data_IF_600157030739
#
_entry.id   IF_600157030739
#
_cell.length_a   1.000
_cell.length_b   1.000
_cell.length_c   1.000
_cell.angle_alpha   90.00
_cell.angle_beta   90.00
_cell.angle_gamma   90.00
#
_symmetry.space_group_name_H-M   'P 1'
#
loop_
_entity.id
_entity.type
_entity.pdbx_description
1 polymer ?
#
# COMPACT_ATOMS: atom_id res chain seq x y z
N UNK A 1 5.94 -3.93 -7.08
CA UNK A 1 6.45 -2.87 -5.98
C UNK A 1 5.35 -1.50 -6.66
N UNK A 2 5.09 -1.01 -5.60
CA UNK A 2 4.30 0.35 -6.04
C UNK A 2 5.18 1.41 -6.76
N UNK A 3 4.58 1.86 -7.62
CA UNK A 3 4.82 2.95 -8.09
C UNK A 3 5.95 4.22 -7.35
N UNK A 4 4.56 4.49 -6.22
CA UNK A 4 5.58 5.43 -5.48
C UNK A 4 6.84 5.11 -4.39
N UNK A 5 7.07 3.48 -4.20
CA UNK A 5 7.88 2.66 -4.13
C UNK A 5 9.67 2.95 -4.75
N UNK A 6 9.30 2.54 -5.85
CA UNK A 6 10.50 3.39 -7.24
C UNK A 6 10.73 4.33 -7.01
N UNK A 7 9.75 5.37 -7.47
CA UNK A 7 10.02 6.97 -7.52
C UNK A 7 10.77 7.49 -5.79
N UNK A 8 10.61 6.55 -4.84
CA UNK A 8 11.53 6.91 -3.63
C UNK A 8 12.82 6.50 -3.96
N UNK A 9 12.95 5.10 -4.24
CA UNK A 9 14.11 4.67 -4.26
C UNK A 9 15.25 5.17 -5.32
N UNK A 10 14.27 5.23 -6.35
CA UNK A 10 15.24 6.49 -7.56
C UNK A 10 16.07 7.37 -7.13
N UNK A 11 15.13 8.71 -6.31
CA UNK A 11 15.21 9.50 -5.70
C UNK A 11 16.25 9.36 -4.56
N UNK A 12 16.00 8.49 -3.79
CA UNK A 12 17.19 8.37 -2.70
C UNK A 12 18.53 7.81 -3.10
N UNK A 13 18.58 6.70 -4.61
CA UNK A 13 19.44 6.94 -4.94
C UNK A 13 20.71 7.35 -6.01
N UNK A 14 19.86 8.59 -6.45
CA UNK A 14 20.38 9.46 -6.90
C UNK A 14 20.77 10.76 -6.14
N UNK A 15 20.35 10.96 -4.49
CA UNK A 15 20.83 11.77 -4.21
C UNK A 15 22.05 11.33 -3.56
N UNK A 16 22.17 10.03 -3.17
CA UNK A 16 23.10 9.22 -2.49
C UNK A 16 24.40 9.16 -3.91
N UNK A 17 23.96 9.71 -4.79
CA UNK A 17 25.04 9.40 -6.14
C UNK A 17 25.42 7.82 -6.49
N UNK A 18 24.70 6.97 -5.88
CA UNK A 18 24.25 5.53 -6.76
C UNK A 18 23.96 5.34 -8.21
N UNK A 19 23.10 6.81 -8.59
CA UNK A 19 22.33 6.38 -10.15
C UNK A 19 22.59 7.74 -10.38
N UNK A 20 23.15 7.80 -11.92
CA UNK A 20 23.72 8.49 -12.76
C UNK A 20 22.33 9.22 -13.53
N UNK A 21 21.37 9.65 -13.25
CA UNK A 21 20.46 10.65 -13.68
C UNK A 21 20.40 12.39 -13.62
N UNK A 22 19.43 12.82 -14.43
CA UNK A 22 19.32 14.49 -14.21
C UNK A 22 18.45 14.44 -13.33
N UNK A 23 18.76 15.39 -12.38
CA UNK A 23 17.96 15.62 -11.21
C UNK A 23 16.50 16.81 -11.61
N UNK A 24 16.83 17.58 -12.46
CA UNK A 24 15.76 18.37 -12.88
C UNK A 24 14.47 17.39 -13.70
N UNK A 25 14.87 16.50 -14.08
CA UNK A 25 14.12 15.74 -15.14
C UNK A 25 13.48 14.80 -14.08
N UNK A 26 13.81 14.09 -13.60
CA UNK A 26 13.56 12.82 -12.20
C UNK A 26 12.53 13.78 -11.50
N UNK A 27 12.87 15.03 -10.77
CA UNK A 27 11.82 16.14 -9.84
C UNK A 27 10.68 16.44 -10.95
N UNK A 28 10.69 16.66 -11.98
CA UNK A 28 9.27 16.86 -13.09
C UNK A 28 8.53 15.70 -12.94
N UNK A 29 9.57 14.30 -13.56
CA UNK A 29 8.77 13.18 -13.19
C UNK A 29 7.79 13.39 -12.10
N UNK A 30 8.34 13.45 -11.24
CA UNK A 30 7.74 13.04 -10.10
C UNK A 30 7.01 13.86 -9.61
N UNK A 31 6.66 15.10 -10.05
CA UNK A 31 5.84 16.37 -10.00
C UNK A 31 4.89 16.05 -10.48
N UNK A 32 4.76 15.44 -11.56
CA UNK A 32 3.73 15.06 -12.69
C UNK A 32 2.68 13.74 -12.31
N UNK A 33 3.61 13.14 -11.91
CA UNK A 33 3.38 11.63 -11.53
C UNK A 33 2.57 11.93 -9.91
N UNK A 34 2.71 12.58 -9.30
CA UNK A 34 1.97 12.47 -8.02
C UNK A 34 2.03 14.36 -7.58
N UNK A 35 0.96 14.10 -7.00
CA UNK A 35 0.10 15.99 -6.45
C UNK A 35 0.87 16.05 -5.29
N UNK A 36 1.94 16.64 -5.39
CA UNK A 36 2.69 16.64 -3.74
C UNK A 36 3.07 18.33 -3.58
N UNK A 37 2.37 18.59 -2.49
CA UNK A 37 2.42 20.27 -1.97
C UNK A 37 3.88 20.36 -1.82
N UNK A 38 4.73 20.80 -3.02
CA UNK A 38 6.13 20.95 -3.14
C UNK A 38 6.13 22.22 -4.07
N UNK A 39 6.60 23.39 -3.63
CA UNK A 39 6.62 24.42 -4.85
C UNK A 39 8.00 25.03 -4.50
N UNK A 40 9.42 25.33 -5.45
CA UNK A 40 10.43 25.88 -4.78
C UNK A 40 10.28 27.55 -5.01
N UNK A 41 9.98 28.21 -3.77
CA UNK A 41 10.11 30.09 -4.27
C UNK A 41 10.91 30.31 -5.05
N UNK A 42 12.42 30.10 -5.58
CA UNK A 42 13.20 30.21 -6.34
C UNK A 42 11.97 30.28 -8.07
N UNK A 43 11.23 29.16 -7.75
CA UNK A 43 10.58 28.93 -9.18
C UNK A 43 9.44 30.24 -9.68
N UNK A 44 9.28 30.72 -8.77
CA UNK A 44 8.71 32.30 -8.97
C UNK A 44 9.16 33.34 -9.28
N UNK A 45 10.56 33.20 -9.24
CA UNK A 45 11.67 34.11 -10.06
C UNK A 45 11.47 34.37 -11.83
N UNK A 46 11.18 32.91 -12.13
CA UNK A 46 11.31 32.81 -13.68
C UNK A 46 9.57 32.51 -14.13
N UNK A 47 8.77 32.46 -13.67
CA UNK A 47 7.68 33.08 -14.81
C UNK A 47 7.93 34.12 -15.21
N UNK A 48 8.10 35.13 -15.30
CA UNK A 48 8.51 36.18 -16.58
C UNK A 48 10.27 35.77 -16.79
N UNK A 49 10.81 35.13 -17.11
CA UNK A 49 12.02 34.87 -17.46
C UNK A 49 12.35 34.01 -18.66
N UNK A 50 13.07 34.63 -19.54
CA UNK A 50 13.74 34.10 -20.44
C UNK A 50 14.33 32.72 -20.30
N UNK A 51 14.77 32.45 -19.46
CA UNK A 51 15.61 31.44 -18.65
C UNK A 51 14.55 30.50 -17.88
N UNK A 52 14.77 28.75 -17.71
CA UNK A 52 13.91 28.15 -17.17
C UNK A 52 14.51 27.70 -15.66
N UNK A 53 13.56 27.63 -14.84
CA UNK A 53 14.05 26.78 -13.52
C UNK A 53 14.05 25.79 -13.97
N UNK A 54 15.57 25.27 -12.86
CA UNK A 54 15.64 23.64 -12.72
C UNK A 54 15.71 23.15 -10.89
N UNK A 55 15.50 22.35 -10.85
CA UNK A 55 15.74 21.75 -9.24
C UNK A 55 17.14 21.34 -9.12
N UNK A 56 17.23 21.35 -7.91
CA UNK A 56 18.62 20.87 -7.47
C UNK A 56 18.91 19.70 -6.70
N UNK A 57 19.61 19.16 -6.14
CA UNK A 57 19.61 17.86 -5.06
C UNK A 57 19.15 18.28 -4.20
N UNK A 58 19.43 20.02 -3.17
CA UNK A 58 18.11 19.60 -2.41
C UNK A 58 16.46 20.30 -2.60
N UNK A 59 15.99 20.35 -3.45
CA UNK A 59 14.82 20.12 -4.07
C UNK A 59 14.45 18.84 -4.14
N UNK A 60 15.31 17.88 -4.79
CA UNK A 60 14.72 16.55 -4.82
C UNK A 60 14.99 16.35 -3.16
N UNK A 61 15.93 16.13 -2.43
CA UNK A 61 15.88 16.27 -0.96
C UNK A 61 14.03 16.57 -0.42
N UNK A 62 13.83 17.51 -0.58
CA UNK A 62 12.33 17.87 0.01
C UNK A 62 11.45 16.92 -0.58
N UNK A 63 11.26 16.87 -1.90
CA UNK A 63 10.44 16.04 -2.83
C UNK A 63 10.75 14.64 -2.14
N UNK A 64 11.81 14.41 -1.84
CA UNK A 64 11.71 12.55 -1.28
C UNK A 64 11.30 12.46 0.11
N UNK A 65 11.44 13.41 1.05
CA UNK A 65 10.88 13.80 2.30
C UNK A 65 8.89 13.84 2.15
N UNK A 66 8.46 14.16 0.98
CA UNK A 66 7.19 14.72 0.87
C UNK A 66 6.58 13.46 -0.11
N UNK A 67 7.45 12.86 -0.57
CA UNK A 67 6.69 11.06 -1.21
C UNK A 67 7.11 10.12 -0.22
N UNK A 68 8.00 10.14 1.32
CA UNK A 68 7.81 8.84 2.29
C UNK A 68 6.65 9.54 2.87
N UNK A 69 6.06 10.94 3.37
CA UNK A 69 5.11 11.28 4.20
C UNK A 69 4.01 11.03 3.25
N UNK A 70 3.80 10.57 1.74
CA UNK A 70 2.60 10.39 1.23
C UNK A 70 2.57 9.09 1.60
N UNK A 71 3.86 7.93 1.35
CA UNK A 71 3.64 6.40 1.25
C UNK A 71 2.98 5.98 2.83
N UNK A 72 3.48 7.14 3.89
CA UNK A 72 3.36 6.91 5.05
C UNK A 72 1.31 6.78 6.04
N UNK A 73 0.86 8.20 5.06
CA UNK A 73 -0.31 8.48 5.29
C UNK A 73 -1.06 7.53 4.42
N UNK A 74 -0.83 7.08 3.12
CA UNK A 74 -1.08 5.68 2.81
C UNK A 74 -1.11 4.48 3.32
N UNK A 75 -0.01 3.91 3.84
CA UNK A 75 0.03 3.06 4.56
C UNK A 75 -0.63 2.96 5.79
N UNK A 76 -0.78 4.06 6.29
CA UNK A 76 -1.67 4.13 7.73
C UNK A 76 -3.38 4.15 7.65
N UNK A 77 -3.57 4.67 6.48
CA UNK A 77 -5.24 4.36 5.88
C UNK A 77 -5.39 2.86 5.24
N UNK A 78 -3.98 2.29 4.91
CA UNK A 78 -4.90 0.89 4.62
C UNK A 78 -4.43 -0.38 5.44
N UNK A 79 -3.32 -0.12 6.37
CA UNK A 79 -2.83 -0.89 7.39
C UNK A 79 -2.96 -0.22 8.64
N UNK A 80 -3.16 0.92 9.11
CA UNK A 80 -3.10 1.02 10.23
C UNK A 80 -3.66 0.39 11.40
N UNK A 81 -4.75 -0.92 11.01
CA UNK A 81 -4.71 -1.98 12.45
C UNK A 81 -3.62 -2.09 12.97
N UNK A 82 -3.35 -2.38 14.34
CA UNK A 82 -2.40 -2.75 15.05
C UNK A 82 -1.29 -3.67 14.44
N UNK A 83 -1.84 -4.64 14.42
CA UNK A 83 -1.07 -5.85 13.73
C UNK A 83 -0.17 -5.61 12.27
N UNK A 84 -1.23 -5.04 11.30
CA UNK A 84 -0.92 -4.53 9.77
C UNK A 84 0.49 -3.33 10.23
N UNK A 85 0.26 -2.73 11.11
CA UNK A 85 1.15 -1.90 11.32
C UNK A 85 2.17 -2.12 11.70
N UNK A 86 2.58 -2.87 12.67
CA UNK A 86 4.02 -3.79 12.83
C UNK A 86 4.32 -4.15 12.13
N UNK A 87 3.83 -4.90 11.07
CA UNK A 87 4.51 -5.17 9.92
C UNK A 87 4.87 -4.68 8.99
N UNK A 88 4.09 -3.16 8.64
CA UNK A 88 4.19 -2.11 7.72
C UNK A 88 5.36 -1.42 8.29
N UNK A 89 5.67 -1.08 10.11
CA UNK A 89 6.88 -0.59 10.30
C UNK A 89 7.93 -1.48 9.87
N UNK A 90 8.19 -2.64 10.06
CA UNK A 90 9.09 -3.68 9.57
C UNK A 90 9.67 -3.30 8.13
N UNK A 91 8.76 -3.31 7.44
CA UNK A 91 8.93 -2.90 5.43
C UNK A 91 9.07 -1.82 5.32
N UNK A 92 8.94 -1.06 6.01
CA UNK A 92 9.55 0.79 6.33
C UNK A 92 11.11 0.91 6.68
N UNK A 93 11.11 -0.12 7.43
CA UNK A 93 12.81 0.01 7.97
C UNK A 93 13.54 -0.91 6.77
N UNK A 94 13.21 -1.69 6.27
CA UNK A 94 13.71 -2.50 5.26
C UNK A 94 14.11 -1.54 3.96
N UNK A 95 13.00 -1.02 3.62
CA UNK A 95 12.94 -0.01 2.85
C UNK A 95 13.74 0.97 2.85
N UNK A 96 14.10 1.99 3.85
CA UNK A 96 14.68 2.61 4.57
C UNK A 96 16.48 2.33 4.73
N UNK A 97 16.73 1.24 5.16
CA UNK A 97 18.07 0.54 4.57
C UNK A 97 18.62 0.58 3.36
N UNK A 98 17.58 0.16 2.13
CA UNK A 98 17.74 0.25 1.01
C UNK A 98 17.90 1.79 0.49
N UNK A 99 17.10 2.59 0.81
CA UNK A 99 16.90 4.28 0.36
C UNK A 99 18.25 4.87 0.76
N UNK A 100 18.34 4.39 1.87
CA UNK A 100 20.24 5.01 2.51
C UNK A 100 21.30 4.06 1.96
N UNK A 101 21.29 2.86 1.17
CA UNK A 101 22.19 2.12 1.14
C UNK A 101 23.05 1.38 2.64
N UNK A 102 22.12 1.00 3.58
CA UNK A 102 23.13 0.34 3.93
C UNK A 102 23.31 -0.64 3.82
N UNK A 103 24.94 -1.07 4.85
CA UNK A 103 25.48 -2.68 4.28
C UNK A 103 26.04 -2.70 5.71
N UNK A 104 26.53 -4.14 5.23
CA UNK A 104 27.38 -5.07 6.20
C UNK A 104 26.61 -5.35 7.61
N UNK A 105 27.20 -5.37 8.37
CA UNK A 105 26.80 -5.37 10.33
C UNK A 105 25.91 -4.15 10.33
N UNK A 106 25.67 -3.15 9.92
CA UNK A 106 24.33 -2.85 9.90
C UNK A 106 23.10 -2.92 9.29
N UNK A 107 23.29 -3.70 8.40
CA UNK A 107 22.41 -4.67 7.56
C UNK A 107 21.66 -5.61 8.33
N UNK A 108 23.13 -6.55 8.72
CA UNK A 108 23.24 -7.32 9.57
C UNK A 108 22.06 -7.15 10.60
N UNK A 109 22.15 -5.86 11.31
CA UNK A 109 21.62 -5.65 12.75
C UNK A 109 19.61 -5.59 12.35
N UNK A 110 20.00 -4.83 11.20
CA UNK A 110 18.42 -4.83 10.93
C UNK A 110 17.51 -6.23 10.70
N UNK A 111 18.18 -7.09 9.53
CA UNK A 111 17.84 -8.05 9.43
C UNK A 111 17.47 -9.12 10.72
N UNK A 112 18.65 -9.37 11.39
CA UNK A 112 18.78 -10.11 12.65
C UNK A 112 17.27 -9.71 13.63
N UNK A 113 16.81 -8.19 13.86
CA UNK A 113 15.73 -7.98 14.34
C UNK A 113 14.30 -8.16 14.19
N UNK A 114 14.35 -8.34 12.63
CA UNK A 114 13.16 -8.34 11.88
C UNK A 114 12.67 -10.07 11.65
N UNK A 115 14.12 -10.99 11.14
CA UNK A 115 13.87 -12.23 11.33
C UNK A 115 13.70 -12.78 12.44
N UNK A 116 13.97 -12.40 13.40
CA UNK A 116 13.72 -12.55 15.11
C UNK A 116 12.35 -12.86 15.30
N UNK A 117 11.62 -12.11 14.98
CA UNK A 117 9.97 -11.95 14.80
C UNK A 117 9.20 -12.82 13.90
N UNK A 118 9.99 -13.15 13.22
CA UNK A 118 9.05 -13.82 11.83
C UNK A 118 9.57 -15.05 11.57
N UNK A 119 11.03 -15.45 11.95
CA UNK A 119 11.52 -16.85 11.21
C UNK A 119 11.21 -17.92 12.10
N UNK A 120 10.20 -17.70 13.46
CA UNK A 120 9.60 -18.82 14.92
C UNK A 120 8.09 -18.77 14.60
N UNK A 121 7.70 -17.61 14.27
CA UNK A 121 6.36 -17.23 14.65
C UNK A 121 5.64 -18.20 14.11
N UNK A 122 4.38 -18.87 14.86
CA UNK A 122 3.35 -19.29 14.14
C UNK A 122 2.82 -18.22 12.95
N UNK A 123 2.31 -19.08 11.86
CA UNK A 123 1.44 -18.52 10.97
C UNK A 123 2.82 -17.39 9.83
N UNK A 124 3.84 -17.90 9.90
CA UNK A 124 4.81 -17.66 9.04
C UNK A 124 5.60 -18.39 8.30
N UNK A 125 5.44 -20.18 8.13
CA UNK A 125 6.32 -20.80 7.95
C UNK A 125 7.02 -21.13 6.74
N UNK A 126 6.45 -19.96 5.69
CA UNK A 126 7.65 -19.78 4.46
C UNK A 126 8.66 -18.40 4.81
N UNK A 127 8.98 -17.50 5.37
CA UNK A 127 9.38 -16.83 5.79
C UNK A 127 10.48 -16.77 6.10
N UNK A 128 11.78 -18.07 5.89
CA UNK A 128 13.36 -18.03 6.06
C UNK A 128 13.19 -18.68 4.80
N UNK A 129 12.31 -19.34 3.78
CA UNK A 129 12.73 -19.95 2.60
C UNK A 129 13.24 -18.86 1.54
N UNK A 130 14.72 -19.09 1.04
CA UNK A 130 15.04 -18.72 0.33
C UNK A 130 16.05 -17.30 0.92
N UNK A 131 16.21 -17.31 2.15
CA UNK A 131 16.94 -16.26 3.20
C UNK A 131 18.77 -16.70 3.47
N UNK A 132 19.10 -15.06 3.18
CA UNK A 132 20.60 -15.92 3.06
C UNK A 132 21.04 -16.81 4.48
N UNK A 133 20.41 -16.41 5.55
CA UNK A 133 21.02 -16.60 6.75
C UNK A 133 20.43 -18.15 7.20
N UNK A 134 19.29 -18.54 6.48
CA UNK A 134 18.55 -19.71 6.66
C UNK A 134 18.85 -21.05 5.68
N UNK A 135 19.45 -20.62 4.66
CA UNK A 135 19.36 -21.60 3.95
C UNK A 135 20.80 -22.71 3.94
N UNK A 136 20.69 -23.91 4.03
CA UNK A 136 21.38 -24.80 4.25
C UNK A 136 22.85 -24.82 3.51
N UNK A 137 23.82 -24.96 4.51
CA UNK A 137 25.33 -24.64 3.45
C UNK A 137 26.00 -23.24 3.45
N UNK A 138 24.52 -21.77 3.78
CA UNK A 138 25.42 -20.43 4.24
C UNK A 138 25.94 -20.42 5.16
N UNK A 139 27.58 -20.18 4.70
CA UNK A 139 28.86 -20.02 5.74
C UNK A 139 28.99 -18.15 4.77
N UNK A 140 28.49 -17.90 3.95
CA UNK A 140 28.27 -16.44 3.24
C UNK A 140 27.24 -15.22 4.17
N UNK A 141 28.25 -14.87 5.20
CA UNK A 141 27.44 -13.57 5.79
C UNK A 141 27.66 -12.47 4.50
N UNK A 142 28.17 -13.06 3.15
CA UNK A 142 28.40 -11.47 2.48
C UNK A 142 27.17 -11.72 1.51
N UNK A 143 26.51 -12.26 1.34
CA UNK A 143 24.82 -12.85 0.57
C UNK A 143 23.73 -10.76 1.31
N UNK A 144 24.18 -10.63 2.32
CA UNK A 144 23.35 -9.53 2.95
C UNK A 144 23.80 -8.29 1.80
N UNK A 145 22.73 -7.88 0.93
CA UNK A 145 22.79 -7.65 -0.07
C UNK A 145 20.88 -6.68 -0.42
N UNK A 146 20.65 -5.85 -1.62
CA UNK A 146 19.29 -5.14 -1.88
C UNK A 146 18.75 -6.59 -2.40
N UNK A 147 19.25 -7.13 -2.81
CA UNK A 147 18.37 -8.43 -3.12
C UNK A 147 17.38 -9.03 -1.90
N UNK A 148 18.35 -9.33 -1.07
CA UNK A 148 17.82 -10.09 0.32
C UNK A 148 17.27 -9.12 1.07
N UNK A 149 17.35 -7.86 1.05
CA UNK A 149 16.52 -6.86 1.39
C UNK A 149 15.22 -6.62 0.73
N UNK A 150 14.98 -6.86 -0.82
CA UNK A 150 13.57 -6.49 -1.64
C UNK A 150 13.22 -8.37 -0.94
N UNK A 151 13.82 -9.46 -0.87
CA UNK A 151 13.22 -10.40 -1.01
C UNK A 151 12.44 -10.40 1.00
N UNK A 152 12.93 -9.70 1.61
CA UNK A 152 12.29 -9.39 2.87
C UNK A 152 11.51 -8.85 2.94
N UNK A 153 11.17 -7.73 2.30
CA UNK A 153 9.98 -6.68 1.96
C UNK A 153 8.79 -6.90 1.34
N UNK A 154 8.98 -8.25 0.37
CA UNK A 154 8.32 -8.64 -0.65
C UNK A 154 7.32 -9.66 0.36
N UNK A 155 7.99 -10.55 1.12
CA UNK A 155 7.54 -11.61 2.21
C UNK A 155 6.62 -10.64 2.96
N UNK A 156 7.19 -9.96 3.59
CA UNK A 156 6.54 -9.21 4.45
C UNK A 156 5.09 -8.67 4.44
N UNK A 157 5.78 -7.66 3.30
CA UNK A 157 4.36 -7.06 1.79
C UNK A 157 3.07 -8.59 1.99
N UNK A 158 3.41 -9.65 1.20
CA UNK A 158 2.83 -10.88 1.38
C UNK A 158 2.23 -11.37 2.65
N UNK A 159 2.58 -11.75 4.01
CA UNK A 159 2.15 -11.86 5.35
C UNK A 159 0.93 -11.03 5.58
N UNK A 160 1.62 -9.31 5.70
CA UNK A 160 0.81 -8.17 5.57
C UNK A 160 -0.28 -8.37 4.79
N UNK A 161 -0.54 -8.71 4.24
CA UNK A 161 -1.85 -8.24 3.33
C UNK A 161 -2.82 -9.16 3.12
N UNK A 162 -2.19 -10.50 3.62
CA UNK A 162 -3.19 -12.07 3.68
C UNK A 162 -3.90 -11.32 5.21
N UNK A 163 -3.10 -10.94 6.61
CA UNK A 163 -3.63 -10.99 7.12
C UNK A 163 -4.80 -9.84 7.68
N UNK A 164 -4.61 -8.90 6.74
CA UNK A 164 -5.20 -7.19 6.69
C UNK A 164 -6.34 -8.05 5.45
N UNK A 165 -6.05 -8.98 4.86
CA UNK A 165 -7.42 -9.67 4.01
C UNK A 165 -8.61 -10.25 4.86
N UNK A 166 -8.12 -11.78 5.64
CA UNK A 166 -8.94 -11.92 6.98
C UNK A 166 -9.60 -10.79 7.79
N UNK A 167 -8.58 -10.10 8.04
CA UNK A 167 -9.06 -9.45 8.75
C UNK A 167 -10.45 -8.57 8.39
N UNK A 168 -10.63 -7.73 6.95
CA UNK A 168 -11.37 -7.34 6.66
C UNK A 168 -12.57 -8.55 6.01
N UNK A 169 -12.27 -9.21 5.96
CA UNK A 169 -13.11 -10.23 5.26
C UNK A 169 -14.05 -10.66 6.94
N UNK A 170 -13.41 -10.97 7.81
CA UNK A 170 -14.05 -10.77 9.05
C UNK A 170 -15.11 -10.08 9.76
N UNK A 171 -14.71 -8.81 9.93
CA UNK A 171 -15.00 -7.15 9.97
C UNK A 171 -15.94 -7.61 9.25
N UNK A 172 -16.69 -7.95 7.50
CA UNK A 172 -17.40 -7.52 6.80
C UNK A 172 -18.53 -8.41 6.93
N UNK A 173 -18.23 -9.68 7.16
CA UNK A 173 -19.12 -11.00 7.74
C UNK A 173 -19.75 -10.35 9.12
N UNK A 174 -18.64 -10.58 9.97
CA UNK A 174 -19.40 -9.70 11.44
C UNK A 174 -20.57 -8.43 11.18
N UNK A 175 -19.90 -7.39 10.57
CA UNK A 175 -20.75 -6.17 10.33
C UNK A 175 -22.38 -6.74 9.10
N UNK A 176 -22.22 -7.67 8.48
CA UNK A 176 -23.26 -8.41 8.07
C UNK A 176 -24.51 -8.94 8.54
N UNK A 177 -24.16 -9.93 9.75
CA UNK A 177 -24.44 -10.74 10.71
C UNK A 177 -25.49 -9.66 11.60
N UNK A 178 -25.15 -8.70 12.28
CA UNK A 178 -25.79 -7.95 13.08
C UNK A 178 -26.49 -6.77 12.26
N UNK A 179 -26.84 -6.79 10.87
CA UNK A 179 -28.04 -6.57 10.09
C UNK A 179 -29.10 -6.58 10.64
N UNK A 180 -30.15 -6.18 11.76
CA UNK A 180 -31.28 -6.18 12.28
C UNK A 180 -31.79 -4.84 12.21
N UNK A 181 -32.23 -4.50 10.87
CA UNK A 181 -33.84 -3.96 10.83
C UNK A 181 -33.76 -2.13 11.29
N UNK A 182 -32.75 -1.41 10.21
CA UNK A 182 -33.70 0.00 10.43
C UNK A 182 -32.98 0.80 9.44
N UNK A 183 -34.07 1.68 8.35
CA UNK A 183 -33.20 3.30 8.23
C UNK A 183 -33.34 2.74 6.43
N UNK A 184 -34.25 2.91 5.74
CA UNK A 184 -34.03 2.51 4.03
C UNK A 184 -33.54 4.65 3.51
N UNK A 185 -33.53 5.47 4.05
CA UNK A 185 -33.22 6.77 3.76
C UNK A 185 -31.97 7.13 3.46
N UNK A 186 -31.34 6.95 4.85
CA UNK A 186 -30.15 7.11 5.08
C UNK A 186 -29.06 6.07 4.10
N UNK A 187 -29.47 4.62 4.26
CA UNK A 187 -28.68 4.23 3.07
C UNK A 187 -28.50 4.40 1.44
N UNK A 188 -29.58 5.02 1.14
CA UNK A 188 -29.19 5.70 -0.43
C UNK A 188 -28.75 6.75 0.03
N UNK A 189 -28.25 7.50 0.19
CA UNK A 189 -27.11 8.46 0.04
C UNK A 189 -25.68 7.97 0.14
N UNK A 190 -25.73 6.97 1.35
CA UNK A 190 -24.56 6.39 1.85
C UNK A 190 -23.98 5.49 0.46
N UNK A 191 -24.53 4.79 0.03
CA UNK A 191 -24.29 4.08 -1.19
C UNK A 191 -23.92 4.95 -2.22
N UNK A 192 -24.49 6.26 -3.10
CA UNK A 192 -24.36 7.25 -4.02
C UNK A 192 -23.14 7.49 -3.56
N UNK A 193 -22.47 8.16 -2.40
CA UNK A 193 -21.32 8.35 -1.91
C UNK A 193 -20.13 7.84 -2.36
N UNK A 194 -20.45 6.42 -1.75
CA UNK A 194 -19.82 5.20 -2.12
C UNK A 194 -18.92 4.98 -3.67
N UNK A 195 -20.48 4.87 -4.37
CA UNK A 195 -20.67 4.77 -5.57
C UNK A 195 -19.18 5.83 -6.36
N UNK A 196 -19.25 6.97 -6.19
CA UNK A 196 -18.59 7.91 -6.04
C UNK A 196 -17.61 7.88 -6.15
N UNK A 197 -16.93 6.99 -4.64
CA UNK A 197 -15.49 7.07 -4.44
C UNK A 197 -14.96 5.64 -5.08
N UNK A 198 -15.52 4.70 -5.04
CA UNK A 198 -14.95 3.70 -6.30
C UNK A 198 -14.89 4.18 -7.98
N UNK A 199 -15.63 5.38 -8.29
CA UNK A 199 -15.58 5.47 -9.60
C UNK A 199 -14.05 6.58 -9.26
N UNK A 200 -13.84 7.30 -8.61
CA UNK A 200 -12.37 7.78 -8.57
C UNK A 200 -10.95 6.79 -8.69
N UNK A 201 -11.75 5.36 -8.08
CA UNK A 201 -10.04 4.35 -8.26
C UNK A 201 -9.20 4.54 -9.63
N UNK A 202 -8.77 4.14 -9.95
CA UNK A 202 -7.49 4.44 -11.49
C UNK A 202 -8.15 2.99 -12.04
N UNK A 203 -7.85 3.12 -13.67
CA UNK A 203 -8.06 2.25 -14.29
C UNK A 203 -7.43 1.14 -14.23
N UNK A 204 -5.89 1.70 -13.38
CA UNK A 204 -4.68 0.39 -13.18
C UNK A 204 -5.02 -0.46 -12.15
N UNK A 205 -6.53 0.19 -11.33
CA UNK A 205 -6.97 -1.14 -9.87
C UNK A 205 -8.21 -1.47 -10.44
N UNK A 206 -9.35 -1.03 -10.85
CA UNK A 206 -9.91 -1.26 -12.15
C UNK A 206 -10.52 -0.80 -13.27
N UNK A 207 -11.13 -1.78 -13.78
CA UNK A 207 -11.51 -1.37 -15.38
C UNK A 207 -12.90 -0.14 -14.72
N UNK A 208 -13.52 0.33 -15.60
CA UNK A 208 -14.61 0.78 -15.92
C UNK A 208 -15.85 -0.03 -15.63
N UNK A 209 -15.74 -1.38 -16.72
CA UNK A 209 -16.61 -2.59 -17.04
C UNK A 209 -16.53 -3.32 -15.22
N UNK A 210 -15.39 -3.19 -14.31
CA UNK A 210 -14.72 -3.67 -13.16
C UNK A 210 -15.61 -3.11 -12.20
N UNK A 211 -15.43 -1.73 -12.04
CA UNK A 211 -16.27 -0.91 -11.03
C UNK A 211 -17.59 -0.86 -11.39
N UNK A 212 -18.15 -1.13 -12.40
CA UNK A 212 -19.33 -1.53 -12.80
C UNK A 212 -20.61 -2.69 -11.83
N UNK A 213 -19.42 -3.61 -12.58
CA UNK A 213 -19.95 -4.81 -11.85
C UNK A 213 -19.69 -4.79 -10.22
N UNK A 214 -18.63 -4.03 -9.43
CA UNK A 214 -18.45 -4.25 -8.25
C UNK A 214 -19.53 -3.50 -7.94
N UNK A 215 -20.26 -2.40 -8.38
CA UNK A 215 -21.31 -1.36 -7.45
C UNK A 215 -22.34 -2.31 -7.70
N UNK A 216 -22.61 -2.92 -8.46
CA UNK A 216 -23.84 -4.38 -8.69
C UNK A 216 -23.78 -5.12 -7.77
N UNK A 217 -22.62 -5.58 -7.45
CA UNK A 217 -22.34 -6.54 -6.34
C UNK A 217 -22.81 -5.88 -5.13
N UNK A 218 -22.40 -4.23 -5.13
CA UNK A 218 -22.44 -4.15 -3.72
C UNK A 218 -23.98 -3.38 -3.47
N UNK A 219 -24.34 -3.41 -4.63
CA UNK A 219 -26.30 -2.99 -4.32
C UNK A 219 -26.61 -3.74 -4.17
N UNK A 220 -26.09 -5.10 -4.86
CA UNK A 220 -27.24 -6.72 -4.20
C UNK A 220 -27.36 -7.09 -2.84
N UNK A 221 -26.32 -6.33 -2.07
CA UNK A 221 -26.02 -6.76 -0.54
C UNK A 221 -27.61 -5.72 -0.20
N UNK A 222 -28.24 -5.15 -0.41
CA UNK A 222 -29.16 -4.24 -0.05
C UNK A 222 -30.48 -5.47 -0.04
N UNK A 223 -30.19 -6.51 0.37
CA UNK A 223 -31.34 -6.96 0.63
C UNK A 223 -31.53 -7.23 1.57
N UNK A 224 -33.17 -7.55 2.55
CA UNK A 224 -33.79 -8.07 4.01
C UNK A 224 -33.36 -9.11 4.24
N UNK A 225 -33.29 -10.06 3.03
CA UNK A 225 -33.26 -11.46 3.57
C UNK A 225 -31.27 -11.95 4.45
N UNK A 226 -31.36 -11.77 5.43
CA UNK A 226 -29.78 -12.48 6.05
C UNK A 226 -28.85 -13.62 5.26
N UNK A 227 -29.75 -14.28 4.79
CA UNK A 227 -29.27 -15.46 4.30
C UNK A 227 -29.02 -15.71 3.06
N UNK A 228 -29.35 -15.05 2.20
CA UNK A 228 -29.29 -14.40 1.05
C UNK A 228 -28.12 -12.91 1.00
N UNK A 229 -28.21 -12.26 1.71
CA UNK A 229 -27.06 -11.42 1.95
C UNK A 229 -25.30 -12.24 2.29
N UNK A 230 -25.66 -13.09 2.91
CA UNK A 230 -24.46 -13.50 3.27
C UNK A 230 -23.73 -14.11 1.93
N UNK A 231 -24.55 -14.94 1.39
CA UNK A 231 -24.35 -15.85 -0.08
C UNK A 231 -24.25 -14.75 -1.25
N UNK A 232 -24.46 -13.83 -1.01
CA UNK A 232 -24.03 -12.75 -2.00
C UNK A 232 -22.83 -11.75 -1.48
N UNK A 233 -22.51 -12.01 -0.41
CA UNK A 233 -20.76 -11.55 0.48
C UNK A 233 -20.36 -12.26 -0.16
N UNK A 234 -20.03 -13.49 0.03
CA UNK A 234 -19.57 -14.69 0.00
C UNK A 234 -18.73 -14.43 -1.53
N UNK A 235 -19.52 -14.37 -2.22
CA UNK A 235 -19.89 -13.95 -3.93
C UNK A 235 -19.18 -12.89 -4.41
N UNK A 236 -19.20 -11.66 -3.81
CA UNK A 236 -18.43 -10.17 -4.10
C UNK A 236 -17.14 -10.84 -3.12
N UNK A 237 -16.84 -11.35 -2.01
CA UNK A 237 -15.32 -11.74 -1.45
C UNK A 237 -14.59 -12.56 -2.30
N UNK A 238 -15.32 -13.39 -2.80
CA UNK A 238 -14.48 -14.29 -3.41
C UNK A 238 -14.21 -13.51 -5.62
N UNK A 239 -15.06 -12.93 -5.86
CA UNK A 239 -14.63 -12.49 -6.44
C UNK A 239 -13.43 -11.25 -6.99
N UNK A 240 -13.74 -10.56 -5.59
CA UNK A 240 -12.52 -9.80 -5.10
C UNK A 240 -10.66 -10.56 -4.93
N UNK A 241 -11.39 -11.56 -4.33
CA UNK A 241 -9.75 -12.50 -3.51
C UNK A 241 -9.55 -12.73 -5.31
N UNK A 242 -10.29 -13.01 -6.63
CA UNK A 242 -9.62 -13.73 -7.99
C UNK A 242 -9.06 -12.20 -8.75
N UNK A 243 -9.22 -10.97 -8.04
CA UNK A 243 -8.74 -10.00 -9.00
C UNK A 243 -7.12 -9.15 -8.43
N UNK A 244 -6.74 -10.12 -7.22
CA UNK A 244 -5.54 -9.86 -6.82
C UNK A 244 -5.27 -9.21 -5.47
N UNK A 245 -4.53 -8.67 -4.79
CA UNK A 245 -3.96 -7.86 -3.60
C UNK A 245 -4.56 -6.39 -3.31
N UNK A 246 -3.65 -5.66 -4.46
CA UNK A 246 -4.10 -4.44 -4.40
C UNK A 246 -5.44 -3.83 -5.02
N UNK A 247 -6.29 -4.91 -5.68
CA UNK A 247 -7.58 -5.00 -6.10
C UNK A 247 -8.51 -5.00 -4.88
N UNK A 248 -7.84 -6.23 -3.57
CA UNK A 248 -8.73 -6.23 -2.63
C UNK A 248 -8.74 -5.23 -1.79
N UNK A 249 -7.44 -4.78 -1.80
CA UNK A 249 -6.69 -3.42 -0.76
C UNK A 249 -7.64 -2.09 -1.18
N UNK A 250 -7.79 -1.99 -2.20
CA UNK A 250 -8.60 -0.67 -3.16
C UNK A 250 -10.10 -0.21 -2.75
N UNK A 251 -10.47 -1.60 -2.82
CA UNK A 251 -11.96 -2.19 -2.89
C UNK A 251 -12.46 -2.91 -1.60
N UNK A 252 -12.37 -3.21 -0.46
CA UNK A 252 -13.05 -4.09 0.86
C UNK A 252 -13.01 -2.48 1.36
N UNK A 253 -12.82 -1.43 1.70
CA UNK A 253 -12.61 -0.24 2.87
C UNK A 253 -14.16 0.32 1.98
N UNK A 254 -14.57 0.24 1.29
CA UNK A 254 -16.06 0.75 1.04
C UNK A 254 -16.99 -0.32 0.73
N UNK A 255 -16.60 -1.72 1.04
CA UNK A 255 -17.43 -2.19 0.91
C UNK A 255 -18.05 -2.11 2.59
N UNK A 256 -16.95 -3.09 3.44
CA UNK A 256 -17.01 -2.78 4.68
C UNK A 256 -18.05 -1.64 5.06
N UNK A 257 -17.50 -0.47 4.75
CA UNK A 257 -18.45 0.76 4.85
C UNK A 257 -19.89 0.65 4.51
N UNK A 258 -20.09 0.59 3.30
CA UNK A 258 -21.30 0.14 3.07
C UNK A 258 -21.97 -0.32 3.94
N UNK A 259 -21.46 -1.64 4.18
CA UNK A 259 -22.35 -2.88 5.24
C UNK A 259 -22.37 -2.23 6.57
N UNK A 260 -21.56 -1.42 6.94
CA UNK A 260 -21.83 -0.56 8.44
C UNK A 260 -22.77 0.44 8.22
N UNK A 261 -22.95 1.16 7.21
CA UNK A 261 -24.10 2.45 6.83
C UNK A 261 -25.13 1.83 6.90
N UNK A 262 -25.66 0.16 6.75
CA UNK A 262 -26.65 -0.17 6.49
C UNK A 262 -26.97 -0.21 8.20
N UNK A 263 -26.12 -0.60 9.23
CA UNK A 263 -26.68 -0.90 10.56
C UNK A 263 -27.36 0.02 11.20
N UNK A 264 -26.88 1.80 11.29
CA UNK A 264 -26.86 3.30 11.04
C UNK A 264 -28.17 3.36 11.13
#
# INVERSE_FOLDING_TARGET
>A
MAVLDEYILRAARLLSGAADEDVDALCREIMQVFDLDYTNPEALKYINSSSSFRYSKSDLGMILQKLRLKREDSDDKAFGAAFCATITQHIRRLEQALEEGVKDDELKAVYDSIDYVYANARGYDSYTDGLASYSYGSSNRNDFNDEQTQLRIDKLKHFRDEELRKLKIAEAQGASVSLTASATSNVQVTLEATFEQIDKLPETTLSDDEKTLLKGMMGDLNTKDKSKRGSKLDKLLSWLAGKGTDVFIAAMPYIVQLIKSQLS
#
